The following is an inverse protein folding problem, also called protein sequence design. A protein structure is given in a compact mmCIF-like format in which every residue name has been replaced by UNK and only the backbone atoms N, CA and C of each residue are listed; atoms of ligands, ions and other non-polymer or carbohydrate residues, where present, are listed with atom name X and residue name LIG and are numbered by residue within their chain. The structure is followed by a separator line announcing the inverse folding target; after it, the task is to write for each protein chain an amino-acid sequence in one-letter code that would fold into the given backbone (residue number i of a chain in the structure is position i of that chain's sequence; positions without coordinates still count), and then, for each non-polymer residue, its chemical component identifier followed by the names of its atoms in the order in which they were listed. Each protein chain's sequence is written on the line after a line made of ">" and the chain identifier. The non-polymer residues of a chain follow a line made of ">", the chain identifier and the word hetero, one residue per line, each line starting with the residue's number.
data_IF_413423540570
#
_entry.id   IF_413423540570
#
_cell.length_a   1.000
_cell.length_b   1.000
_cell.length_c   1.000
_cell.angle_alpha   90.00
_cell.angle_beta   90.00
_cell.angle_gamma   90.00
#
_symmetry.space_group_name_H-M   'P 1'
#
loop_
_entity.id
_entity.type
_entity.pdbx_description
1 polymer ?
#
# COMPACT_ATOMS: atom_id res chain seq x y z
N UNK A 1 26.99 11.59 -7.14
CA UNK A 1 26.60 9.87 -8.11
C UNK A 1 25.33 10.01 -7.84
N UNK A 2 24.54 9.88 -8.56
CA UNK A 2 22.92 9.42 -8.20
C UNK A 2 22.78 8.16 -8.67
N UNK A 3 22.61 7.74 -7.33
CA UNK A 3 22.17 6.27 -7.81
C UNK A 3 21.10 6.17 -8.37
N UNK A 4 21.49 5.63 -9.76
CA UNK A 4 20.14 5.27 -10.31
C UNK A 4 19.45 3.60 -9.94
N UNK A 5 18.25 3.73 -9.62
CA UNK A 5 17.67 2.79 -9.44
C UNK A 5 17.45 1.85 -10.52
N UNK A 6 17.75 0.57 -10.29
CA UNK A 6 18.15 -0.59 -10.84
C UNK A 6 16.85 -1.29 -11.48
N UNK A 7 17.09 -1.66 -13.15
CA UNK A 7 15.74 -2.23 -13.63
C UNK A 7 15.12 -3.34 -12.94
N UNK A 8 13.68 -3.76 -12.80
CA UNK A 8 13.41 -5.12 -12.27
C UNK A 8 14.09 -6.44 -13.27
N UNK A 9 14.60 -7.16 -12.47
CA UNK A 9 14.50 -8.67 -13.04
C UNK A 9 13.38 -9.60 -12.44
N UNK A 10 12.64 -10.33 -13.30
CA UNK A 10 12.18 -11.61 -13.14
C UNK A 10 12.71 -12.51 -11.85
N UNK A 11 14.04 -12.15 -11.62
CA UNK A 11 14.81 -13.30 -11.02
C UNK A 11 14.71 -12.66 -9.19
N UNK A 12 14.16 -11.83 -8.76
CA UNK A 12 14.02 -11.41 -7.55
C UNK A 12 12.55 -12.16 -7.08
N UNK A 13 11.44 -12.97 -8.03
CA UNK A 13 10.74 -13.59 -7.54
C UNK A 13 11.20 -14.81 -6.92
N UNK A 14 12.25 -15.61 -7.35
CA UNK A 14 12.39 -16.45 -7.22
C UNK A 14 14.17 -16.59 -6.97
N UNK A 15 14.41 -16.42 -5.66
CA UNK A 15 15.73 -16.45 -4.99
C UNK A 15 15.85 -17.45 -4.76
N UNK A 16 16.18 -18.37 -5.52
CA UNK A 16 16.50 -19.92 -5.08
C UNK A 16 15.77 -20.38 -3.33
N UNK A 17 14.72 -20.69 -3.42
CA UNK A 17 14.25 -20.84 -2.24
C UNK A 17 13.83 -20.22 -0.91
N UNK A 18 14.41 -18.16 -1.24
CA UNK A 18 14.14 -17.68 -0.27
C UNK A 18 12.51 -16.94 -0.54
N UNK A 19 12.16 -16.91 0.62
CA UNK A 19 11.19 -15.62 0.81
C UNK A 19 11.29 -14.47 0.82
N UNK A 20 10.91 -13.39 0.80
CA UNK A 20 10.78 -12.12 0.83
C UNK A 20 11.39 -11.55 2.18
N UNK A 21 12.49 -10.73 2.66
CA UNK A 21 12.73 -10.62 3.75
C UNK A 21 11.40 -10.78 4.79
N UNK A 22 10.68 -9.82 4.60
CA UNK A 22 9.60 -9.31 5.36
C UNK A 22 8.36 -10.59 5.53
N UNK A 23 8.69 -11.72 5.31
CA UNK A 23 7.89 -13.14 5.28
C UNK A 23 7.35 -13.28 6.65
N UNK A 24 6.31 -13.51 7.02
CA UNK A 24 6.18 -14.04 8.28
C UNK A 24 6.32 -15.75 8.63
N UNK A 25 6.98 -16.08 7.44
CA UNK A 25 7.05 -17.47 7.64
C UNK A 25 8.46 -17.75 8.41
N UNK A 26 9.66 -16.41 8.41
CA UNK A 26 10.65 -16.38 9.25
C UNK A 26 10.30 -16.32 10.78
N UNK A 27 11.21 -16.52 11.59
CA UNK A 27 10.70 -16.36 12.75
C UNK A 27 12.04 -15.15 13.35
N UNK A 28 13.01 -14.77 12.55
CA UNK A 28 13.86 -13.72 12.32
C UNK A 28 14.32 -13.06 11.14
N UNK A 29 14.29 -11.69 11.68
CA UNK A 29 15.00 -10.34 10.61
C UNK A 29 16.33 -10.55 9.99
N UNK A 30 16.21 -10.34 9.17
CA UNK A 30 17.70 -10.14 8.44
C UNK A 30 19.01 -10.03 9.30
N UNK A 31 19.13 -9.19 10.63
CA UNK A 31 19.64 -9.34 11.26
C UNK A 31 19.89 -10.28 12.32
N UNK A 32 18.91 -11.42 12.31
CA UNK A 32 19.29 -12.74 13.06
C UNK A 32 18.10 -12.27 14.47
N UNK A 33 17.73 -11.29 14.31
CA UNK A 33 16.98 -10.97 15.91
C UNK A 33 15.25 -11.76 15.72
N UNK A 34 14.78 -12.45 16.79
CA UNK A 34 13.44 -12.53 16.34
C UNK A 34 12.73 -11.26 16.17
N UNK A 35 11.39 -11.79 15.67
CA UNK A 35 10.37 -11.02 15.29
C UNK A 35 9.44 -11.03 16.99
N UNK A 36 8.94 -9.58 17.19
CA UNK A 36 7.95 -9.23 17.91
C UNK A 36 9.47 -8.66 19.77
N UNK A 37 10.46 -9.20 19.40
CA UNK A 37 11.03 -8.79 20.38
C UNK A 37 11.33 -6.88 20.41
N UNK A 38 11.56 -6.17 21.25
CA UNK A 38 11.99 -5.05 21.60
C UNK A 38 12.79 -4.59 20.43
N UNK A 39 14.32 -5.12 20.20
CA UNK A 39 15.11 -5.17 19.35
C UNK A 39 14.89 -5.24 17.84
N UNK A 40 14.05 -5.74 17.74
CA UNK A 40 13.64 -6.04 16.02
C UNK A 40 12.69 -4.80 15.91
N UNK A 41 12.42 -3.57 16.89
CA UNK A 41 10.87 -3.24 16.58
C UNK A 41 11.49 -1.31 16.62
N UNK A 42 10.94 -0.66 15.65
CA UNK A 42 10.69 0.31 15.74
C UNK A 42 9.49 1.12 15.84
N UNK A 43 9.41 2.02 16.91
CA UNK A 43 7.75 1.77 16.85
C UNK A 43 6.85 0.56 17.07
N UNK A 44 6.13 1.03 16.03
CA UNK A 44 5.11 -0.43 16.02
C UNK A 44 5.74 -1.39 15.09
N UNK A 45 6.40 -0.99 14.29
CA UNK A 45 6.91 -1.72 13.35
C UNK A 45 8.10 -2.73 13.66
N UNK A 46 8.41 -3.91 12.83
CA UNK A 46 9.04 -4.97 12.40
C UNK A 46 10.74 -4.41 12.03
N UNK A 47 11.59 -3.84 11.94
CA UNK A 47 12.85 -3.88 11.22
C UNK A 47 13.15 -5.78 10.43
N UNK A 48 12.74 -5.36 9.05
CA UNK A 48 13.23 -6.39 8.11
C UNK A 48 14.58 -6.37 7.83
N UNK A 49 15.11 -5.09 7.46
CA UNK A 49 16.24 -4.91 7.15
C UNK A 49 16.82 -3.58 7.70
N UNK A 50 17.49 -3.68 8.52
CA UNK A 50 18.35 -2.64 9.69
C UNK A 50 18.48 -0.83 8.79
N UNK A 51 17.61 0.17 8.90
CA UNK A 51 18.05 1.02 8.38
C UNK A 51 17.58 1.64 6.68
N UNK A 52 16.33 0.15 6.49
CA UNK A 52 16.18 0.17 5.51
C UNK A 52 14.71 -0.17 5.00
N UNK A 53 14.37 -1.09 5.78
CA UNK A 53 12.90 -1.57 5.50
C UNK A 53 12.24 -1.92 6.77
N UNK A 54 11.24 -1.68 6.69
CA UNK A 54 10.23 -1.80 8.03
C UNK A 54 8.64 -2.54 7.75
N UNK A 55 8.38 -3.15 8.17
CA UNK A 55 6.71 -3.64 8.39
C UNK A 55 6.03 -3.55 9.38
N UNK A 56 4.59 -3.36 9.33
CA UNK A 56 3.68 -3.17 9.88
C UNK A 56 2.28 -4.47 9.36
N UNK A 57 1.79 -4.66 10.23
CA UNK A 57 1.14 -5.69 10.07
C UNK A 57 -0.26 -5.51 10.78
N UNK A 58 -1.55 -5.65 10.18
CA UNK A 58 -2.80 -5.79 10.58
C UNK A 58 -3.30 -7.29 11.11
N UNK A 59 -4.27 -7.03 11.40
CA UNK A 59 -4.74 -8.60 12.26
C UNK A 59 -6.25 -8.69 11.47
N UNK A 60 -6.85 -8.06 10.08
CA UNK A 60 -7.87 -7.98 9.88
C UNK A 60 -7.89 -8.33 8.13
N UNK A 61 -8.48 -9.51 7.27
CA UNK A 61 -8.47 -9.93 6.36
C UNK A 61 -9.58 -9.29 5.69
N UNK A 62 -9.17 -8.23 4.27
CA UNK A 62 -10.45 -8.06 3.45
C UNK A 62 -11.98 -9.21 3.36
N UNK A 63 -12.79 -8.68 3.36
CA UNK A 63 -14.06 -9.39 3.80
C UNK A 63 -13.95 -10.39 2.41
N UNK A 64 -13.82 -11.28 2.09
CA UNK A 64 -13.97 -12.62 1.17
C UNK A 64 -15.27 -12.98 0.45
N UNK A 65 -16.09 -13.08 1.51
CA UNK A 65 -17.48 -14.01 1.03
C UNK A 65 -18.13 -13.96 0.00
N UNK A 66 -18.38 -14.75 -0.63
CA UNK A 66 -18.61 -15.02 -2.35
C UNK A 66 -19.08 -13.90 -3.15
N UNK A 67 -18.62 -13.22 -3.22
CA UNK A 67 -18.14 -11.90 -4.24
C UNK A 67 -17.83 -12.68 -5.73
N UNK A 68 -18.51 -11.80 -6.65
CA UNK A 68 -17.27 -12.34 -7.87
C UNK A 68 -16.09 -11.29 -8.39
N UNK A 69 -15.65 -11.96 -9.12
CA UNK A 69 -14.00 -11.68 -9.34
C UNK A 69 -13.86 -10.55 -9.37
N UNK A 70 -14.82 -9.54 -10.21
CA UNK A 70 -14.51 -8.22 -10.69
C UNK A 70 -15.26 -7.36 -8.98
N UNK A 71 -16.21 -7.74 -8.79
CA UNK A 71 -16.46 -6.82 -7.39
C UNK A 71 -15.46 -7.00 -6.29
N UNK A 72 -14.65 -8.24 -6.22
CA UNK A 72 -13.59 -8.54 -4.99
C UNK A 72 -12.57 -7.59 -5.77
N UNK A 73 -11.82 -7.44 -7.09
CA UNK A 73 -10.95 -6.28 -6.91
C UNK A 73 -11.41 -4.85 -6.86
N UNK A 74 -12.64 -4.80 -7.05
CA UNK A 74 -13.07 -3.51 -6.76
C UNK A 74 -13.35 -2.97 -5.14
N UNK A 75 -13.50 -4.12 -4.66
CA UNK A 75 -13.28 -3.75 -3.15
C UNK A 75 -11.74 -3.43 -2.42
N UNK A 76 -10.84 -4.54 -3.16
CA UNK A 76 -9.44 -4.08 -2.65
C UNK A 76 -8.94 -2.45 -3.11
N UNK A 77 -9.64 -2.46 -4.29
CA UNK A 77 -9.12 -1.06 -4.65
C UNK A 77 -9.69 -0.01 -3.66
N UNK A 78 -10.83 0.01 -3.42
CA UNK A 78 -11.27 0.96 -2.02
C UNK A 78 -10.93 0.99 -0.93
N UNK A 79 -9.99 -0.22 -0.45
CA UNK A 79 -9.38 -0.37 0.62
C UNK A 79 -7.65 -0.01 0.68
N UNK A 80 -7.28 0.31 -0.52
CA UNK A 80 -6.14 0.91 -1.08
C UNK A 80 -6.33 2.27 -1.49
N UNK A 81 -8.14 2.53 -1.69
CA UNK A 81 -7.96 4.09 -1.89
C UNK A 81 -7.82 4.79 -0.13
N UNK A 82 -8.46 3.88 0.64
CA UNK A 82 -8.44 4.83 1.93
C UNK A 82 -6.99 4.21 2.37
N UNK A 83 -6.24 3.05 2.15
CA UNK A 83 -4.91 3.57 2.78
C UNK A 83 -4.19 4.82 2.29
N UNK A 84 -4.09 5.31 1.15
CA UNK A 84 -3.77 7.03 0.61
C UNK A 84 -4.28 7.30 1.77
N UNK A 85 -5.49 7.78 1.79
CA UNK A 85 -6.39 9.00 3.07
C UNK A 85 -5.58 8.60 4.23
N UNK A 86 -5.29 7.55 4.48
CA UNK A 86 -4.81 7.57 5.56
C UNK A 86 -2.78 7.81 5.46
N UNK A 87 -2.88 8.07 4.41
CA UNK A 87 -0.97 8.30 4.32
C UNK A 87 -1.37 9.95 4.30
N UNK A 88 -2.34 10.46 3.77
CA UNK A 88 -2.47 12.22 3.91
C UNK A 88 -2.65 12.83 4.78
N UNK A 89 -3.15 11.99 6.44
CA UNK A 89 -3.43 12.56 7.82
C UNK A 89 -2.67 12.12 8.69
N UNK A 90 -2.12 10.71 8.69
CA UNK A 90 -1.11 10.22 9.47
C UNK A 90 0.41 10.72 8.85
N UNK A 91 1.26 10.77 9.49
CA UNK A 91 2.45 10.46 9.80
C UNK A 91 2.84 8.89 9.74
N UNK A 92 3.59 8.05 8.77
CA UNK A 92 4.06 7.03 8.51
C UNK A 92 4.49 6.45 9.75
N UNK A 93 5.70 7.08 10.59
CA UNK A 93 6.18 6.83 11.59
C UNK A 93 5.25 6.01 13.18
N UNK A 94 3.54 7.03 12.90
CA UNK A 94 2.86 6.46 14.12
C UNK A 94 1.27 5.19 13.42
N UNK A 95 1.88 5.17 12.69
CA UNK A 95 1.07 4.18 11.92
C UNK A 95 0.97 2.64 12.82
N UNK A 96 -0.15 2.14 13.07
CA UNK A 96 -0.24 1.15 14.32
C UNK A 96 -1.07 -0.17 13.19
N UNK A 97 -0.87 -1.35 14.17
CA UNK A 97 -1.56 -2.58 13.22
C UNK A 97 -3.09 -2.19 13.41
N UNK A 98 -3.59 -1.65 14.47
CA UNK A 98 -4.89 -1.29 14.79
C UNK A 98 -5.46 -0.14 13.30
N UNK A 99 -4.55 0.50 12.79
CA UNK A 99 -4.50 1.66 11.80
C UNK A 99 -5.05 1.04 10.57
N UNK A 100 -4.28 -0.27 10.20
CA UNK A 100 -4.27 -1.01 9.20
C UNK A 100 -5.56 -1.74 9.18
N UNK A 101 -5.95 -1.99 10.42
CA UNK A 101 -7.62 -2.83 10.70
C UNK A 101 -8.65 -1.92 10.03
N UNK A 102 -8.45 -0.76 10.86
CA UNK A 102 -9.34 0.39 10.19
C UNK A 102 -9.57 0.91 8.93
N UNK A 103 -8.17 1.05 8.01
CA UNK A 103 -8.25 0.90 6.70
C UNK A 103 -9.02 -0.44 6.00
N UNK A 104 -8.86 -1.45 6.14
CA UNK A 104 -9.50 -2.40 5.69
C UNK A 104 -11.43 -2.42 6.12
N UNK A 105 -11.37 -1.93 7.39
CA UNK A 105 -12.96 -1.71 7.30
C UNK A 105 -13.72 -0.76 7.31
N UNK A 106 -13.04 0.58 6.81
CA UNK A 106 -13.64 1.61 6.31
C UNK A 106 -13.51 1.13 4.43
N UNK A 107 -12.58 0.54 4.34
CA UNK A 107 -12.26 0.44 2.85
C UNK A 107 -13.51 -0.41 2.12
N UNK A 108 -13.75 -1.43 3.02
CA UNK A 108 -15.30 -2.30 2.65
C UNK A 108 -16.67 -2.08 2.92
N UNK A 109 -16.69 -0.43 3.91
CA UNK A 109 -17.29 0.09 4.25
C UNK A 109 -17.70 1.32 3.09
N UNK A 110 -16.72 1.81 2.21
CA UNK A 110 -16.27 2.93 1.24
C UNK A 110 -17.13 2.17 0.11
N UNK A 111 -16.65 1.07 -0.12
CA UNK A 111 -16.75 -0.58 -0.91
C UNK A 111 -18.10 -0.17 -1.51
N UNK A 112 -18.97 -0.67 -0.11
CA UNK A 112 -20.38 -0.83 -0.11
C UNK A 112 -21.46 0.25 -0.55
N UNK A 113 -21.10 1.25 0.06
CA UNK A 113 -21.64 2.62 -0.41
C UNK A 113 -21.38 3.06 -1.77
N UNK A 114 -20.04 2.43 -2.80
CA UNK A 114 -19.80 2.91 -4.29
C UNK A 114 -21.01 2.00 -4.91
N UNK A 115 -21.11 0.93 -4.27
CA UNK A 115 -22.13 -0.06 -5.20
C UNK A 115 -23.35 0.25 -5.04
N UNK A 116 -23.98 1.24 -4.25
CA UNK A 116 -25.18 2.04 -3.78
C UNK A 116 -25.60 3.04 -4.51
N UNK A 117 -24.47 3.74 -4.71
CA UNK A 117 -24.09 5.39 -5.21
C UNK A 117 -24.34 5.23 -6.71
N UNK A 118 -23.15 3.87 -7.15
CA UNK A 118 -23.65 3.56 -8.95
C UNK A 118 -24.63 3.22 -9.82
N UNK A 119 -25.72 2.96 -8.66
CA UNK A 119 -27.53 2.69 -9.45
C UNK A 119 -28.06 4.23 -10.61
N UNK A 120 -27.28 4.95 -9.92
CA UNK A 120 -28.14 6.54 -10.71
C UNK A 120 -27.49 7.44 -11.72
N UNK A 121 -26.20 7.73 -11.50
CA UNK A 121 -25.35 8.52 -11.69
C UNK A 121 -24.06 7.16 -12.96
N UNK A 122 -23.59 8.03 -14.38
CA UNK A 122 -23.00 7.42 -14.80
C UNK A 122 -21.94 7.10 -14.86
N UNK A 123 -21.33 5.72 -15.75
CA UNK A 123 -19.85 4.97 -15.29
C UNK A 123 -18.89 5.94 -14.97
N UNK A 124 -18.91 6.03 -13.77
CA UNK A 124 -17.43 6.20 -12.68
C UNK A 124 -16.51 5.51 -13.14
N UNK A 125 -14.95 5.62 -13.21
CA UNK A 125 -13.58 5.13 -13.43
C UNK A 125 -13.94 3.91 -12.44
N UNK A 126 -13.78 2.70 -12.45
CA UNK A 126 -13.51 1.78 -12.02
C UNK A 126 -14.54 1.54 -10.95
N UNK A 127 -15.83 2.30 -10.58
CA UNK A 127 -17.69 2.10 -9.64
C UNK A 127 -16.54 2.78 -8.21
N UNK A 128 -16.20 3.53 -8.14
CA UNK A 128 -16.12 4.09 -6.70
C UNK A 128 -17.02 5.37 -6.38
N UNK A 129 -16.99 5.52 -5.69
CA UNK A 129 -17.58 6.86 -5.18
C UNK A 129 -16.44 8.32 -4.77
N UNK A 130 -16.51 9.06 -5.38
CA UNK A 130 -15.66 10.33 -4.76
C UNK A 130 -15.82 10.54 -3.51
N UNK A 131 -16.72 10.43 -2.63
CA UNK A 131 -16.80 10.55 -1.02
C UNK A 131 -16.16 9.41 -0.52
N UNK A 132 -15.23 9.08 0.18
CA UNK A 132 -14.46 8.65 0.96
C UNK A 132 -14.66 8.94 2.07
N UNK A 133 -14.38 7.67 3.44
CA UNK A 133 -14.10 8.14 4.81
C UNK A 133 -12.88 7.28 5.03
N UNK A 134 -12.24 7.56 6.38
CA UNK A 134 -11.66 6.95 7.11
C UNK A 134 -12.47 7.12 8.66
N UNK A 135 -13.12 6.68 8.61
CA UNK A 135 -13.44 6.82 10.17
C UNK A 135 -14.56 7.69 10.45
N UNK A 136 -14.23 8.84 10.94
CA UNK A 136 -14.67 9.95 11.00
C UNK A 136 -14.59 10.92 9.71
N UNK A 137 -12.98 11.08 9.51
CA UNK A 137 -12.33 11.35 8.65
C UNK A 137 -13.25 11.22 7.34
N UNK A 138 -13.37 12.42 6.76
CA UNK A 138 -14.27 12.40 5.15
C UNK A 138 -13.05 12.88 4.40
N UNK A 139 -13.27 12.56 3.12
CA UNK A 139 -12.39 13.02 1.87
C UNK A 139 -13.24 12.75 0.57
N UNK A 140 -12.68 13.80 -0.03
CA UNK A 140 -12.92 13.69 -1.54
C UNK A 140 -11.70 13.18 -2.21
N UNK A 141 -11.87 11.94 -2.98
CA UNK A 141 -10.96 11.50 -3.60
C UNK A 141 -11.16 10.92 -5.47
N UNK A 142 -9.89 11.68 -5.78
CA UNK A 142 -10.12 11.23 -7.58
C UNK A 142 -9.05 10.29 -7.66
N UNK A 143 -9.12 9.22 -8.19
CA UNK A 143 -8.58 8.60 -8.85
C UNK A 143 -8.19 8.61 -10.54
N UNK A 144 -7.14 8.95 -11.21
CA UNK A 144 -6.91 8.68 -12.68
C UNK A 144 -5.52 8.07 -13.03
N UNK A 145 -5.59 8.11 -14.38
CA UNK A 145 -4.58 7.22 -14.97
C UNK A 145 -3.57 7.77 -14.78
N UNK A 146 -2.34 7.53 -14.96
CA UNK A 146 -1.07 7.93 -15.06
C UNK A 146 -0.10 7.27 -16.52
N UNK A 147 0.14 5.76 -16.05
CA UNK A 147 1.15 5.49 -17.20
C UNK A 147 0.53 3.60 -17.45
N UNK A 148 0.97 3.42 -18.37
CA UNK A 148 1.32 1.98 -18.65
C UNK A 148 2.42 1.77 -18.65
N UNK A 149 3.03 0.51 -18.44
CA UNK A 149 4.19 -0.09 -18.64
C UNK A 149 4.15 -1.59 -18.59
N UNK A 150 5.59 -2.25 -18.73
CA UNK A 150 5.92 -3.29 -18.90
C UNK A 150 7.18 -3.74 -17.96
N UNK A 151 6.46 -4.91 -17.02
CA UNK A 151 7.44 -5.46 -16.41
C UNK A 151 7.88 -6.34 -16.59
N UNK A 152 9.86 -6.31 -15.81
CA UNK A 152 10.85 -6.84 -16.56
C UNK A 152 11.39 -6.24 -17.87
N UNK A 153 10.94 -5.86 -18.49
CA UNK A 153 10.84 -4.74 -19.71
C UNK A 153 12.74 -4.15 -19.90
N UNK A 154 13.02 -4.18 -20.75
CA UNK A 154 14.48 -3.15 -20.78
C UNK A 154 13.45 -1.85 -21.54
N UNK A 155 14.40 -0.56 -20.67
CA UNK A 155 13.25 0.53 -20.94
C UNK A 155 13.45 1.05 -22.49
N UNK A 156 12.35 1.71 -22.84
CA UNK A 156 13.02 2.61 -24.16
C UNK A 156 12.21 3.52 -24.13
N UNK A 157 12.35 4.67 -24.93
CA UNK A 157 12.08 6.29 -25.34
C UNK A 157 10.62 6.11 -24.95
N UNK A 158 9.85 5.04 -25.89
CA UNK A 158 7.99 5.15 -25.47
C UNK A 158 7.35 4.24 -24.46
N UNK A 159 8.77 3.53 -24.13
CA UNK A 159 7.76 2.05 -22.96
C UNK A 159 8.55 1.93 -21.69
N UNK A 160 7.72 2.38 -21.03
CA UNK A 160 8.58 2.35 -19.52
C UNK A 160 8.52 1.01 -18.77
N UNK A 161 9.42 0.62 -17.90
CA UNK A 161 9.46 -0.25 -17.22
C UNK A 161 8.75 -0.12 -15.57
N UNK A 162 8.74 -1.08 -14.57
CA UNK A 162 7.80 -0.64 -13.54
C UNK A 162 9.32 0.75 -12.81
N UNK A 163 10.26 0.59 -12.62
CA UNK A 163 11.24 1.34 -12.29
C UNK A 163 11.46 3.42 -12.93
N UNK A 164 11.40 3.26 -14.15
CA UNK A 164 11.16 4.21 -14.87
C UNK A 164 9.39 4.95 -14.34
N UNK A 165 8.71 4.04 -14.46
CA UNK A 165 7.36 4.64 -14.69
C UNK A 165 7.20 4.77 -12.68
N UNK A 166 7.68 4.48 -11.76
CA UNK A 166 7.90 5.19 -10.49
C UNK A 166 8.59 6.03 -10.49
N UNK A 167 9.92 6.43 -11.28
CA UNK A 167 10.30 7.65 -10.83
C UNK A 167 10.02 8.87 -11.80
N UNK A 168 8.90 8.70 -12.65
CA UNK A 168 8.30 9.68 -13.34
C UNK A 168 6.89 9.86 -12.66
N UNK A 169 6.41 9.20 -11.85
CA UNK A 169 4.85 8.86 -10.89
C UNK A 169 5.59 9.88 -9.61
N UNK A 170 6.67 10.25 -8.91
CA UNK A 170 6.78 10.32 -7.98
C UNK A 170 7.49 11.79 -8.36
N UNK A 171 8.04 12.61 -9.37
CA UNK A 171 7.98 13.81 -9.82
C UNK A 171 6.88 15.01 -9.06
N UNK A 172 5.48 14.21 -9.93
CA UNK A 172 4.40 14.91 -9.71
C UNK A 172 3.45 14.31 -8.95
N UNK A 173 3.39 13.14 -8.54
CA UNK A 173 2.38 12.99 -7.44
C UNK A 173 2.97 11.94 -6.37
N UNK A 174 1.78 11.88 -5.22
CA UNK A 174 2.84 11.35 -4.05
C UNK A 174 1.97 9.97 -4.08
N UNK A 175 0.93 9.86 -4.01
CA UNK A 175 -0.20 8.68 -4.17
C UNK A 175 -0.60 8.21 -4.93
N UNK A 176 -0.27 5.95 -5.23
CA UNK A 176 -0.72 5.74 -5.98
C UNK A 176 -1.08 4.22 -5.78
N UNK A 177 -1.88 3.80 -7.07
CA UNK A 177 -2.17 2.64 -7.08
C UNK A 177 -1.83 1.59 -8.51
N UNK A 178 -0.89 1.01 -8.69
CA UNK A 178 -0.44 0.13 -8.87
C UNK A 178 -1.24 -0.98 -9.77
N UNK A 179 -1.40 -1.88 -10.33
CA UNK A 179 -2.42 -3.07 -11.23
C UNK A 179 -1.43 -3.54 -11.73
N UNK A 180 -1.33 -5.18 -11.57
CA UNK A 180 -0.99 -6.02 -12.85
C UNK A 180 -1.49 -7.56 -12.93
N UNK A 181 -2.01 -8.23 -13.68
CA UNK A 181 -2.38 -9.60 -14.00
C UNK A 181 -3.44 -9.81 -12.72
N UNK A 182 -4.72 -8.79 -12.36
CA UNK A 182 -5.46 -8.59 -11.20
C UNK A 182 -5.34 -8.67 -10.25
N UNK A 183 -3.93 -8.61 -9.49
CA UNK A 183 -2.97 -7.74 -8.60
C UNK A 183 -2.82 -6.47 -8.84
N UNK A 184 -3.31 -5.89 -7.25
CA UNK A 184 -3.49 -4.45 -6.86
C UNK A 184 -2.49 -4.12 -5.76
N UNK A 185 -1.75 -2.77 -5.10
CA UNK A 185 -1.75 -2.16 -4.20
C UNK A 185 -1.34 -0.73 -4.45
N UNK A 186 -1.32 -0.18 -3.00
CA UNK A 186 -1.23 1.00 -2.89
C UNK A 186 0.08 1.12 -2.03
N UNK A 187 1.14 2.72 -3.49
CA UNK A 187 2.73 2.91 -2.58
C UNK A 187 1.88 4.57 -2.61
N UNK A 188 3.07 4.71 -2.21
CA UNK A 188 3.62 6.95 -2.40
C UNK A 188 4.54 7.22 -1.65
N UNK A 189 4.52 8.83 -1.04
CA UNK A 189 5.56 9.13 -0.33
C UNK A 189 4.88 9.73 0.18
N UNK A 190 5.35 10.07 1.72
CA UNK A 190 4.78 11.51 3.04
C UNK A 190 6.59 11.65 3.17
N UNK A 191 6.04 13.15 3.60
CA UNK A 191 7.36 13.80 3.56
C UNK A 191 7.52 13.95 5.51
N UNK A 192 8.60 14.90 5.62
CA UNK A 192 8.84 14.92 6.62
C UNK A 192 9.75 13.67 7.63
N UNK A 193 9.99 14.20 8.80
CA UNK A 193 10.92 13.26 9.38
C UNK A 193 10.56 12.15 9.89
N UNK A 194 9.26 11.59 9.55
CA UNK A 194 8.88 10.80 9.94
C UNK A 194 7.94 9.65 8.68
N UNK A 195 8.92 10.82 7.96
CA UNK A 195 8.28 10.38 6.50
C UNK A 195 8.97 9.14 5.67
N UNK A 196 8.74 9.21 4.13
CA UNK A 196 9.35 8.28 3.59
C UNK A 196 8.78 7.54 2.00
N UNK A 197 8.75 6.57 1.36
CA UNK A 197 8.23 5.91 0.93
C UNK A 197 7.56 4.65 1.76
N UNK A 198 6.41 3.91 1.14
CA UNK A 198 5.58 2.94 1.73
C UNK A 198 4.86 2.58 0.17
N UNK A 199 4.75 0.97 0.50
CA UNK A 199 3.63 0.45 -0.16
C UNK A 199 2.57 -0.60 0.70
N UNK A 200 1.47 -0.57 0.48
CA UNK A 200 0.43 -1.07 1.22
C UNK A 200 -0.61 -2.02 0.61
N UNK A 201 -0.44 -3.28 0.97
CA UNK A 201 -0.67 -4.63 0.24
C UNK A 201 -2.00 -5.12 1.14
N UNK A 202 -3.30 -5.80 0.91
CA UNK A 202 -4.40 -6.23 1.75
C UNK A 202 -4.88 -7.88 0.85
N UNK A 203 -3.83 -8.18 -0.28
CA UNK A 203 -4.26 -9.45 -0.99
C UNK A 203 -3.56 -10.31 -0.64
N UNK A 204 -2.24 -9.98 -0.26
CA UNK A 204 -1.43 -11.56 0.19
C UNK A 204 -1.98 -12.61 1.14
N UNK A 205 -2.01 -13.87 0.78
CA UNK A 205 -2.37 -14.44 1.21
C UNK A 205 -1.30 -15.78 1.17
N UNK A 206 -1.38 -16.91 2.10
CA UNK A 206 -0.32 -18.24 1.73
C UNK A 206 1.06 -17.75 1.26
N UNK A 207 1.68 -18.77 0.45
CA UNK A 207 3.21 -18.58 0.18
C UNK A 207 3.27 -17.27 -0.69
N UNK A 208 4.34 -16.30 -0.45
CA UNK A 208 5.30 -16.51 0.31
C UNK A 208 5.53 -15.99 0.90
N UNK A 209 3.90 -15.11 1.54
CA UNK A 209 4.25 -14.63 2.66
C UNK A 209 3.75 -15.17 4.20
N UNK A 210 3.25 -15.99 3.85
CA UNK A 210 2.30 -16.79 5.19
C UNK A 210 2.27 -18.31 5.11
N UNK A 211 1.80 -18.76 5.81
CA UNK A 211 1.57 -20.40 5.57
C UNK A 211 0.05 -20.63 5.23
N UNK A 212 -0.36 -21.96 4.80
CA UNK A 212 -1.50 -22.09 4.18
C UNK A 212 -3.38 -21.60 4.91
N UNK A 213 -3.45 -20.69 4.46
CA UNK A 213 -5.04 -20.21 4.76
C UNK A 213 -4.89 -18.89 5.54
N UNK A 214 -3.44 -18.58 5.38
CA UNK A 214 -3.29 -17.35 6.55
C UNK A 214 -2.62 -16.09 5.92
N UNK A 215 -3.16 -15.02 6.22
CA UNK A 215 -2.72 -13.83 5.67
C UNK A 215 -3.26 -12.67 6.29
N UNK A 216 -2.54 -11.41 5.92
CA UNK A 216 -3.52 -10.41 6.34
C UNK A 216 -2.97 -8.81 5.71
N UNK A 217 -3.60 -7.62 5.71
CA UNK A 217 -2.98 -6.53 5.23
C UNK A 217 -1.86 -6.46 6.12
N UNK A 218 -0.75 -5.37 5.31
CA UNK A 218 0.24 -4.95 5.81
C UNK A 218 1.04 -3.86 4.91
N UNK A 219 1.63 -3.16 5.75
CA UNK A 219 2.39 -1.85 4.88
C UNK A 219 4.03 -2.31 5.10
N UNK A 220 4.82 -1.78 4.35
CA UNK A 220 5.98 -2.23 4.27
C UNK A 220 6.73 -0.14 3.67
N UNK A 221 7.30 0.24 4.72
CA UNK A 221 8.23 1.47 4.83
C UNK A 221 9.52 1.46 4.58
N UNK A 222 9.98 2.52 3.55
CA UNK A 222 11.15 2.62 3.55
C UNK A 222 11.25 4.16 3.11
N UNK A 223 12.90 4.10 3.41
CA UNK A 223 13.58 5.92 2.70
C UNK A 223 14.08 6.13 1.23
N UNK A 224 13.87 4.62 0.74
CA UNK A 224 14.69 4.22 -0.84
C UNK A 224 13.82 4.07 -1.81
N UNK A 225 13.48 4.13 -2.65
CA UNK A 225 13.03 4.51 -3.45
C UNK A 225 13.24 3.31 -4.33
N UNK A 226 14.30 2.26 -4.50
CA UNK A 226 14.80 1.44 -4.98
C UNK A 226 14.49 0.17 -4.30
N UNK A 227 14.10 0.24 -2.81
CA UNK A 227 13.74 -0.62 -1.89
C UNK A 227 12.06 -0.57 -2.27
N UNK A 228 11.76 0.43 -2.20
CA UNK A 228 10.17 0.26 -2.53
C UNK A 228 9.95 -0.32 -3.87
N UNK A 229 10.99 -0.48 -5.14
CA UNK A 229 10.31 -0.98 -6.33
C UNK A 229 10.73 -2.42 -6.00
N UNK A 230 11.60 -2.63 -5.48
CA UNK A 230 12.09 -4.39 -4.99
C UNK A 230 10.46 -4.85 -4.64
N UNK A 231 10.11 -3.99 -3.52
CA UNK A 231 9.08 -4.85 -2.72
C UNK A 231 7.28 -4.60 -3.40
N UNK A 232 7.73 -3.34 -4.21
CA UNK A 232 6.59 -3.65 -5.50
C UNK A 232 6.72 -5.33 -6.22
N UNK A 233 7.62 -4.91 -6.98
CA UNK A 233 7.78 -6.30 -7.99
C UNK A 233 7.64 -7.73 -7.28
N UNK A 234 8.46 -7.56 -5.68
CA UNK A 234 7.64 -9.27 -5.43
C UNK A 234 6.45 -9.31 -4.57
N UNK A 235 5.92 -8.10 -4.50
CA UNK A 235 4.20 -8.32 -3.63
C UNK A 235 3.71 -8.57 -4.85
N UNK A 236 3.73 -7.85 -6.26
CA UNK A 236 3.01 -8.04 -7.33
C UNK A 236 3.07 -9.66 -7.84
N UNK A 237 4.68 -9.92 -7.84
CA UNK A 237 4.69 -11.57 -7.74
C UNK A 237 3.95 -11.88 -9.05
N UNK A 238 4.62 -11.45 -10.14
CA UNK A 238 4.13 -11.96 -11.49
C UNK A 238 5.20 -12.55 -12.09
N UNK A 239 5.36 -14.29 -12.40
CA UNK A 239 6.42 -14.46 -13.08
C UNK A 239 6.52 -14.80 -14.52
N UNK A 240 6.15 -14.05 -15.09
CA UNK A 240 6.03 -13.51 -16.65
C UNK A 240 6.36 -12.31 -17.25
N UNK A 241 7.77 -12.52 -18.24
CA UNK A 241 7.56 -11.09 -18.95
C UNK A 241 6.75 -10.57 -19.56
N UNK A 242 6.90 -8.93 -19.95
CA UNK A 242 6.07 -8.08 -20.57
C UNK A 242 4.66 -8.05 -20.18
N UNK A 243 4.21 -8.44 -19.17
CA UNK A 243 3.23 -8.18 -18.39
C UNK A 243 2.54 -6.45 -18.33
N UNK A 244 1.76 -6.22 -18.40
CA UNK A 244 1.41 -4.88 -18.56
C UNK A 244 0.97 -4.49 -17.06
N UNK A 245 1.53 -3.41 -16.87
CA UNK A 245 0.61 -2.83 -15.34
C UNK A 245 0.34 -1.78 -15.95
N UNK A 246 -0.65 -0.93 -14.63
CA UNK A 246 -1.15 0.78 -14.94
C UNK A 246 -0.95 0.63 -13.68
N UNK A 247 -0.64 2.19 -13.60
CA UNK A 247 -0.72 3.37 -12.35
C UNK A 247 -1.58 4.65 -12.52
N UNK A 248 -2.34 4.59 -11.64
CA UNK A 248 -3.12 5.66 -11.36
C UNK A 248 -2.85 6.44 -9.96
N UNK A 249 -3.07 7.37 -10.06
CA UNK A 249 -3.11 8.19 -8.99
C UNK A 249 -4.15 8.83 -8.48
N UNK A 250 -3.74 8.92 -7.00
CA UNK A 250 -5.05 9.02 -5.98
C UNK A 250 -4.70 10.51 -5.65
N UNK A 251 -5.54 11.60 -5.79
CA UNK A 251 -5.60 12.42 -5.23
C UNK A 251 -6.78 12.80 -4.02
N UNK A 252 -6.28 13.55 -3.30
CA UNK A 252 -7.28 13.25 -1.96
C UNK A 252 -7.08 14.50 -1.22
N UNK A 253 -8.18 15.48 -0.88
CA UNK A 253 -8.68 16.50 -0.88
C UNK A 253 -9.45 15.93 0.41
N UNK A 254 -9.32 17.34 1.95
CA UNK A 254 -9.74 17.09 3.18
C UNK A 254 -10.71 17.79 3.14
N UNK A 255 -11.94 17.45 4.02
CA UNK A 255 -13.04 18.55 4.15
C UNK A 255 -12.49 19.04 5.98
N UNK A 256 -12.08 20.29 5.40
CA UNK A 256 -11.01 20.82 6.97
C UNK A 256 -12.25 20.88 7.71
N UNK A 257 -13.32 20.70 8.23
CA UNK A 257 -14.25 20.47 8.99
C UNK A 257 -14.06 19.30 9.90
N UNK A 258 -13.53 18.20 9.28
CA UNK A 258 -13.40 16.83 9.84
C UNK A 258 -12.15 16.92 10.89
N UNK A 259 -10.79 17.44 10.25
CA UNK A 259 -9.55 17.77 10.96
C UNK A 259 -9.67 18.39 12.36
N UNK A 260 -10.26 19.16 12.35
CA UNK A 260 -10.23 20.00 13.73
C UNK A 260 -10.52 19.06 14.95
N UNK A 261 -11.68 18.02 14.36
CA UNK A 261 -12.28 17.40 15.58
C UNK A 261 -11.21 16.37 16.08
N UNK A 262 -10.29 15.76 15.03
CA UNK A 262 -9.24 14.95 15.46
C UNK A 262 -7.83 15.33 16.26
N UNK A 263 -7.27 17.10 15.82
CA UNK A 263 -6.59 17.26 16.53
C UNK A 263 -7.00 17.41 18.06
N UNK A 264 -8.39 17.86 18.24
CA UNK A 264 -8.84 18.15 19.40
C UNK A 264 -8.81 16.57 20.08
N UNK A 265 -8.97 15.67 19.68
CA UNK A 265 -8.86 14.13 20.31
C UNK A 265 -7.73 14.11 20.13
N UNK A 266 -6.49 14.38 19.40
CA UNK A 266 -5.33 14.06 20.25
C UNK A 266 -4.76 14.57 21.19
N UNK A 267 -5.02 16.00 20.94
CA UNK A 267 -4.89 16.86 22.00
C UNK A 267 -5.05 16.12 23.82
N UNK A 268 -6.66 15.72 23.59
CA UNK A 268 -7.36 15.08 24.92
C UNK A 268 -6.25 13.84 25.14
N UNK A 269 -6.36 13.12 24.30
CA UNK A 269 -5.35 11.86 24.36
C UNK A 269 -4.02 11.99 24.97
N UNK A 270 -2.85 13.29 24.75
CA UNK A 270 -2.01 13.69 24.90
C UNK A 270 -2.02 14.21 26.50
N UNK A 271 -3.43 15.09 27.02
CA UNK A 271 -3.44 15.23 28.37
C UNK A 271 -4.04 14.39 29.26
N UNK A 272 -4.39 13.04 28.97
CA UNK A 272 -4.67 12.32 29.28
C UNK A 272 -3.63 10.99 30.10
N UNK A 273 -2.42 11.61 29.31
CA UNK A 273 -1.25 10.24 30.01
C UNK A 273 0.04 11.34 30.80
N UNK A 274 -0.96 11.75 31.32
CA UNK A 274 0.12 12.48 32.54
C UNK A 274 -0.30 12.40 33.84
#
# INVERSE_FOLDING_TARGET
>A
MAFRIKNESIKWLNLKGRMPPWSRKYERNTAGNYRDEPLSKLNNYDVEIEDRLWSLWGSILPERTFLKKRLRCNQYLAIYVVACCAASVFDLIDWTDHLLDRIVVSGNRYFRKSLTSTKGKGKRPKGLDVDCALDSIKFVVYMNHVSTGKLYRIPTINHMNLADALIEFFKHYKYGIISAQGRSLAFGFCDGAGGGYFMYDCQAKDHPLFNKSEGASYMLRTHQLHVLHYCIVVTLNVPTHNVEFTIHRVEVMHDDSSLRYEDEIRILNTIVVH
#
